data_IF_493234678455
#
_entry.id   IF_493234678455
#
_cell.length_a   1.000
_cell.length_b   1.000
_cell.length_c   1.000
_cell.angle_alpha   90.00
_cell.angle_beta   90.00
_cell.angle_gamma   90.00
#
_symmetry.space_group_name_H-M   'P 1'
#
loop_
_entity.id
_entity.type
_entity.pdbx_description
1 polymer ?
#
# COMPACT_ATOMS: atom_id res chain seq x y z
N UNK A 1 14.60 19.79 -16.30
CA UNK A 1 13.30 19.29 -15.98
C UNK A 1 12.20 19.63 -15.33
N UNK A 2 11.14 19.26 -15.08
CA UNK A 2 10.19 19.37 -13.98
C UNK A 2 10.40 19.14 -12.57
N UNK A 3 11.30 18.13 -12.37
CA UNK A 3 11.87 17.89 -10.99
C UNK A 3 10.92 16.50 -10.23
N UNK A 4 10.28 15.78 -11.18
CA UNK A 4 9.46 14.68 -11.20
C UNK A 4 10.26 13.53 -11.01
N UNK A 5 10.12 12.65 -9.77
CA UNK A 5 10.38 11.15 -9.81
C UNK A 5 9.55 10.03 -10.95
N UNK A 6 9.70 8.73 -10.67
CA UNK A 6 9.11 7.92 -11.17
C UNK A 6 7.73 7.41 -9.91
N UNK A 7 6.68 7.21 -10.33
CA UNK A 7 6.21 6.63 -9.35
C UNK A 7 4.52 7.62 -8.99
N UNK A 8 4.15 8.37 -10.10
CA UNK A 8 3.21 8.99 -10.04
C UNK A 8 2.26 8.32 -10.73
N UNK A 9 2.23 7.89 -11.61
CA UNK A 9 1.47 6.52 -12.61
C UNK A 9 2.39 5.98 -13.53
N UNK A 10 0.99 5.05 -14.00
CA UNK A 10 1.89 4.35 -15.61
C UNK A 10 0.93 5.14 -16.54
N UNK A 11 0.13 5.75 -16.57
CA UNK A 11 -0.82 6.35 -17.74
C UNK A 11 -0.42 7.85 -17.53
N UNK A 12 -0.78 8.67 -18.28
CA UNK A 12 -0.65 10.09 -18.29
C UNK A 12 -2.12 10.63 -17.34
N UNK A 13 -2.88 9.89 -17.62
CA UNK A 13 -4.43 10.34 -16.64
C UNK A 13 -4.07 9.83 -15.51
N UNK A 14 -3.21 8.39 -14.74
CA UNK A 14 -2.85 8.11 -13.77
C UNK A 14 -2.28 9.29 -12.54
N UNK A 15 -1.26 9.78 -13.75
CA UNK A 15 -0.19 10.49 -13.22
C UNK A 15 -0.97 12.12 -12.99
N UNK A 16 -1.72 12.47 -14.00
CA UNK A 16 -2.57 13.68 -13.60
C UNK A 16 -2.88 13.65 -12.58
N UNK A 17 -4.00 12.67 -12.28
CA UNK A 17 -5.08 12.46 -11.02
C UNK A 17 -3.93 12.62 -9.45
N UNK A 18 -3.07 12.00 -9.82
CA UNK A 18 -2.28 12.30 -8.07
C UNK A 18 -1.56 13.28 -8.29
N UNK A 19 -1.54 14.23 -9.30
CA UNK A 19 -0.79 15.43 -9.37
C UNK A 19 -1.98 16.42 -8.79
N UNK A 20 -3.27 16.20 -8.92
CA UNK A 20 -4.43 16.71 -8.80
C UNK A 20 -4.64 16.57 -7.36
N UNK A 21 -4.85 15.54 -6.31
CA UNK A 21 -4.74 15.03 -5.75
C UNK A 21 -3.62 15.84 -4.11
N UNK A 22 -2.53 15.51 -4.85
CA UNK A 22 -1.36 16.67 -4.29
C UNK A 22 -1.71 17.91 -4.11
N UNK A 23 -2.00 18.82 -5.28
CA UNK A 23 -2.85 20.32 -4.96
C UNK A 23 -3.94 20.53 -4.18
N UNK A 24 -4.46 19.19 -4.40
CA UNK A 24 -6.13 19.49 -3.60
C UNK A 24 -5.65 19.56 -2.14
N UNK A 25 -4.93 18.58 -1.45
CA UNK A 25 -3.91 18.94 -0.16
C UNK A 25 -3.31 20.12 -0.17
N UNK A 26 -2.73 20.44 -0.99
CA UNK A 26 -1.64 21.72 -0.35
C UNK A 26 -2.58 22.96 -0.52
N UNK A 27 -4.01 22.95 -1.27
CA UNK A 27 -4.69 23.79 -1.18
C UNK A 27 -5.92 24.36 0.30
N UNK A 28 -6.72 22.98 0.16
CA UNK A 28 -7.28 22.64 1.25
C UNK A 28 -7.33 21.32 1.46
N UNK A 29 -6.58 20.82 2.61
CA UNK A 29 -6.23 19.74 3.21
C UNK A 29 -7.67 18.96 3.88
N UNK A 30 -8.52 18.11 2.86
CA UNK A 30 -9.27 16.99 3.56
C UNK A 30 -9.14 15.32 3.88
N UNK A 31 -9.74 14.71 4.69
CA UNK A 31 -9.37 13.93 5.16
C UNK A 31 -9.28 13.06 4.00
N UNK A 32 -10.22 12.67 3.19
CA UNK A 32 -10.53 11.36 2.28
C UNK A 32 -9.38 11.93 0.74
N UNK A 33 -9.25 13.13 0.63
CA UNK A 33 -7.74 13.49 -0.09
C UNK A 33 -6.64 12.89 -0.05
N UNK A 34 -6.43 13.46 1.39
CA UNK A 34 -5.35 12.76 2.09
C UNK A 34 -5.24 11.66 2.47
N UNK A 35 -6.30 10.46 2.52
CA UNK A 35 -5.78 8.87 2.51
C UNK A 35 -5.66 8.49 0.69
N UNK A 36 -6.91 8.87 0.34
CA UNK A 36 -6.24 8.31 -0.95
C UNK A 36 -5.66 8.85 -2.10
N UNK A 37 -4.59 10.00 -1.32
CA UNK A 37 -3.35 10.29 -1.75
C UNK A 37 -2.22 9.63 -1.47
N UNK A 38 -2.18 9.27 -0.01
CA UNK A 38 -1.61 8.69 0.73
C UNK A 38 -1.16 6.90 0.28
N UNK A 39 -3.23 6.59 -0.02
CA UNK A 39 -3.10 4.58 -0.29
C UNK A 39 -2.29 4.89 -1.70
N UNK A 40 -2.56 5.90 -2.59
CA UNK A 40 -2.16 5.60 -3.85
C UNK A 40 -0.27 5.55 -3.99
N UNK A 41 0.81 6.47 -2.95
CA UNK A 41 1.90 6.59 -2.79
C UNK A 41 2.62 4.63 -2.73
N UNK A 42 3.15 4.77 -3.82
CA UNK A 42 3.96 3.38 -3.71
C UNK A 42 5.28 3.71 -2.24
N UNK A 43 4.49 2.92 -1.47
CA UNK A 43 5.34 3.01 -0.08
C UNK A 43 5.67 1.50 0.45
N UNK A 44 4.68 0.66 0.29
CA UNK A 44 5.09 -0.93 0.68
C UNK A 44 5.57 -1.96 -0.38
N UNK A 45 6.55 -1.95 -0.52
CA UNK A 45 7.37 -3.08 -1.13
C UNK A 45 7.71 -4.33 -0.51
N UNK A 46 8.04 -4.33 0.84
CA UNK A 46 8.92 -5.57 1.39
C UNK A 46 7.92 -5.71 2.60
N UNK A 47 7.55 -6.78 3.00
CA UNK A 47 6.26 -7.24 4.02
C UNK A 47 7.35 -8.55 4.55
N UNK A 48 7.12 -8.50 6.22
CA UNK A 48 7.80 -9.35 7.02
C UNK A 48 6.66 -9.65 7.62
N UNK A 49 6.26 -10.88 8.02
CA UNK A 49 5.46 -11.43 8.79
C UNK A 49 5.94 -12.47 9.23
N UNK A 50 5.61 -12.12 10.83
CA UNK A 50 6.29 -13.19 11.99
C UNK A 50 4.86 -13.83 12.36
N UNK A 51 5.23 -15.36 12.24
CA UNK A 51 4.47 -16.32 12.96
C UNK A 51 5.21 -17.02 13.93
N UNK A 52 5.65 -17.39 14.80
CA UNK A 52 6.65 -17.69 15.23
C UNK A 52 6.42 -19.18 16.18
N UNK A 53 4.92 -19.36 15.99
CA UNK A 53 4.18 -20.66 16.49
C UNK A 53 3.40 -21.44 16.13
N UNK A 54 3.19 -22.31 16.12
CA UNK A 54 2.35 -23.27 15.16
C UNK A 54 2.96 -23.87 14.27
N UNK A 55 2.51 -24.67 13.43
CA UNK A 55 3.21 -25.38 11.95
C UNK A 55 2.57 -24.48 11.08
N UNK A 56 3.64 -24.04 10.33
CA UNK A 56 3.25 -22.54 9.02
C UNK A 56 3.41 -23.38 7.98
N UNK A 57 2.35 -24.19 6.86
CA UNK A 57 2.88 -24.44 6.34
C UNK A 57 1.18 -24.54 5.02
N UNK A 58 0.88 -24.87 3.84
CA UNK A 58 -0.12 -24.67 2.88
C UNK A 58 -0.63 -26.14 3.07
N UNK A 59 -0.43 -27.51 3.55
CA UNK A 59 -0.87 -28.55 3.17
C UNK A 59 -0.47 -29.26 4.62
N UNK A 60 -1.52 -30.11 5.14
CA UNK A 60 -1.40 -31.38 6.43
C UNK A 60 -0.94 -30.78 7.58
N UNK A 61 -0.78 -29.33 7.88
CA UNK A 61 -0.67 -28.33 9.28
C UNK A 61 -2.02 -28.16 9.67
N UNK A 62 -3.37 -28.18 9.45
CA UNK A 62 -4.50 -27.61 9.68
C UNK A 62 -4.62 -28.75 10.67
N UNK A 63 -4.92 -28.33 12.29
CA UNK A 63 -5.03 -28.94 13.49
C UNK A 63 -3.63 -30.06 13.76
N UNK A 64 -2.72 -29.30 13.34
CA UNK A 64 -1.53 -29.64 14.58
C UNK A 64 -1.82 -29.12 15.65
N UNK A 65 -1.27 -29.07 16.93
CA UNK A 65 -0.82 -28.40 17.88
C UNK A 65 -0.70 -26.80 18.05
N UNK A 66 -1.20 -25.64 18.02
CA UNK A 66 -1.11 -24.17 18.03
C UNK A 66 -1.15 -23.86 16.25
N UNK A 67 -1.63 -24.61 15.65
CA UNK A 67 -2.11 -24.43 14.01
C UNK A 67 -3.40 -24.59 13.63
N UNK A 68 -3.95 -23.37 13.41
CA UNK A 68 -5.18 -23.25 13.05
C UNK A 68 -5.18 -21.96 11.76
N UNK A 69 -6.92 -20.91 11.99
CA UNK A 69 -6.68 -19.87 11.38
C UNK A 69 -5.78 -18.71 11.09
N UNK A 70 -4.31 -18.90 11.65
CA UNK A 70 -3.28 -17.98 11.95
C UNK A 70 -3.06 -17.12 9.88
#
# INVERSE_FOLDING_TARGET
>A
ELGLARGWGNTAQSVLEMVRLLLDILQAPDPSTLEAFLGRIPMVFNVVILSPHGYFGQANVLGLPDTGGQ
#
